data_IF_128655917953
#
_entry.id   IF_128655917953
#
_cell.length_a   1.000
_cell.length_b   1.000
_cell.length_c   1.000
_cell.angle_alpha   90.00
_cell.angle_beta   90.00
_cell.angle_gamma   90.00
#
_symmetry.space_group_name_H-M   'P 1'
#
loop_
_entity.id
_entity.type
_entity.pdbx_description
1 polymer ?
#
# COMPACT_ATOMS: atom_id res chain seq x y z
N UNK A 1 18.44 -20.54 0.27
CA UNK A 1 17.19 -20.65 -0.87
C UNK A 1 17.55 -19.52 -2.08
N UNK A 2 16.84 -19.24 -3.13
CA UNK A 2 17.14 -18.97 -4.61
C UNK A 2 17.64 -17.04 -4.10
N UNK A 3 16.95 -16.69 -3.77
CA UNK A 3 17.14 -15.28 -3.02
C UNK A 3 18.54 -15.08 -2.33
N UNK A 4 18.76 -16.04 -1.10
CA UNK A 4 20.07 -16.21 -0.60
C UNK A 4 21.30 -16.70 -1.20
N UNK A 5 21.39 -17.62 -2.50
CA UNK A 5 22.38 -17.87 -3.86
C UNK A 5 22.64 -16.75 -4.35
N UNK A 6 21.33 -15.85 -4.59
CA UNK A 6 21.72 -14.54 -6.22
C UNK A 6 22.47 -13.55 -5.29
N UNK A 7 22.20 -13.30 -3.83
CA UNK A 7 22.52 -12.22 -2.93
C UNK A 7 23.78 -12.52 -3.05
N UNK A 8 24.59 -13.70 -2.08
CA UNK A 8 26.29 -14.08 -2.26
C UNK A 8 26.66 -13.87 -3.63
N UNK A 9 25.89 -14.52 -4.52
CA UNK A 9 26.88 -14.13 -5.99
C UNK A 9 27.17 -12.77 -6.09
N UNK A 10 26.00 -12.23 -6.13
CA UNK A 10 26.40 -10.59 -6.42
C UNK A 10 27.31 -9.75 -5.54
N UNK A 11 27.35 -10.36 -3.97
CA UNK A 11 28.59 -9.60 -3.15
C UNK A 11 29.82 -10.27 -3.45
N UNK A 12 29.75 -11.73 -4.07
CA UNK A 12 31.00 -11.98 -4.91
C UNK A 12 31.35 -11.28 -5.40
N UNK A 13 31.02 -10.90 -7.21
CA UNK A 13 31.17 -10.52 -8.14
C UNK A 13 31.48 -8.93 -7.92
N UNK A 14 30.96 -8.43 -7.03
CA UNK A 14 31.53 -7.09 -6.48
C UNK A 14 32.50 -6.45 -5.41
N UNK A 15 32.69 -8.22 -4.99
CA UNK A 15 33.94 -7.91 -4.00
C UNK A 15 33.80 -6.95 -2.28
N UNK A 16 32.36 -7.73 -2.25
CA UNK A 16 31.62 -6.79 -0.86
C UNK A 16 31.21 -7.39 0.09
N UNK A 17 31.53 -8.50 0.26
CA UNK A 17 31.37 -9.70 1.75
C UNK A 17 31.43 -9.03 2.72
N UNK A 18 32.89 -8.59 3.28
CA UNK A 18 33.43 -8.09 4.16
C UNK A 18 33.10 -6.07 3.93
N UNK A 19 32.16 -5.92 3.48
CA UNK A 19 31.67 -3.87 2.94
C UNK A 19 30.56 -3.84 3.61
N UNK A 20 29.52 -5.14 3.85
CA UNK A 20 28.20 -4.74 3.85
C UNK A 20 27.93 -4.27 5.63
N UNK A 21 27.45 -3.26 5.93
CA UNK A 21 27.00 -2.74 7.30
C UNK A 21 25.79 -3.84 7.68
N UNK A 22 24.52 -3.16 6.59
CA UNK A 22 23.40 -3.38 6.46
C UNK A 22 22.88 -3.68 5.48
N UNK A 23 21.82 -4.41 5.45
CA UNK A 23 20.52 -4.89 4.29
C UNK A 23 18.67 -4.03 4.67
N UNK A 24 18.59 -3.24 3.60
CA UNK A 24 17.24 -2.01 3.53
C UNK A 24 16.33 -3.27 3.09
N UNK A 25 15.40 -4.03 3.66
CA UNK A 25 14.45 -5.11 2.70
C UNK A 25 13.30 -4.97 3.09
N UNK A 26 11.90 -5.73 2.46
CA UNK A 26 11.01 -5.43 2.86
C UNK A 26 10.79 -6.44 3.83
N UNK A 27 9.37 -7.01 3.67
CA UNK A 27 9.57 -7.61 5.84
C UNK A 27 8.69 -9.20 5.30
N UNK A 28 9.29 -9.30 3.99
CA UNK A 28 8.77 -10.87 3.47
C UNK A 28 9.65 -12.22 3.99
N UNK A 29 8.43 -13.35 4.19
CA UNK A 29 9.65 -14.37 4.91
C UNK A 29 10.86 -14.80 4.27
N UNK A 30 10.51 -14.61 3.31
CA UNK A 30 11.41 -15.33 2.33
C UNK A 30 12.88 -14.28 2.02
N UNK A 31 12.94 -12.90 2.42
CA UNK A 31 13.97 -12.22 2.13
C UNK A 31 14.65 -12.14 4.19
N UNK A 32 13.36 -11.98 4.78
CA UNK A 32 13.52 -12.40 6.02
C UNK A 32 14.95 -13.38 6.31
N UNK A 33 14.32 -14.66 6.00
CA UNK A 33 15.19 -15.83 5.82
C UNK A 33 16.87 -15.93 5.39
N UNK A 34 16.46 -15.34 4.01
CA UNK A 34 17.79 -15.28 3.13
C UNK A 34 18.71 -14.13 3.82
N UNK A 35 18.52 -13.14 4.52
CA UNK A 35 19.20 -12.18 4.95
C UNK A 35 20.04 -12.80 6.58
N UNK A 36 19.07 -13.40 7.60
CA UNK A 36 19.43 -14.23 8.44
C UNK A 36 20.09 -15.60 7.71
N UNK A 37 19.94 -16.17 7.46
CA UNK A 37 21.01 -17.31 6.66
C UNK A 37 22.41 -16.40 6.09
N UNK A 38 22.32 -15.54 5.28
CA UNK A 38 23.31 -14.77 4.55
C UNK A 38 24.50 -14.79 6.06
N UNK A 39 24.15 -14.13 7.43
CA UNK A 39 25.00 -13.88 8.61
C UNK A 39 25.87 -13.07 8.75
N UNK A 40 25.83 -11.91 7.98
CA UNK A 40 26.59 -10.96 7.49
C UNK A 40 25.32 -9.66 7.42
N UNK A 41 26.37 -8.06 8.08
CA UNK A 41 25.24 -6.99 8.33
C UNK A 41 23.93 -7.33 8.84
N UNK A 42 23.53 -6.29 9.53
CA UNK A 42 21.91 -6.05 10.02
C UNK A 42 21.07 -6.04 9.29
N UNK A 43 20.08 -6.64 9.04
CA UNK A 43 18.79 -6.38 8.87
C UNK A 43 18.14 -5.37 8.89
N UNK A 44 17.66 -4.26 7.65
CA UNK A 44 17.00 -2.72 8.25
C UNK A 44 15.52 -2.92 7.70
N UNK A 45 14.62 -3.13 8.38
CA UNK A 45 13.29 -2.90 7.27
C UNK A 45 12.59 -1.88 6.62
N UNK A 46 12.17 -2.15 5.29
CA UNK A 46 11.64 -1.06 4.87
C UNK A 46 10.56 -0.31 5.52
N UNK A 47 10.62 0.86 6.28
CA UNK A 47 9.77 1.40 6.75
C UNK A 47 8.72 2.22 6.08
N UNK A 48 8.62 2.43 4.55
CA UNK A 48 7.29 2.50 3.49
C UNK A 48 6.24 0.80 3.52
N UNK A 49 7.59 0.06 3.56
CA UNK A 49 6.81 -1.30 3.63
C UNK A 49 6.40 -2.02 5.14
N UNK A 50 6.79 -1.27 6.43
CA UNK A 50 5.96 -1.83 7.35
C UNK A 50 5.09 -0.56 7.56
N UNK A 51 4.72 0.45 7.48
CA UNK A 51 3.40 1.19 7.46
C UNK A 51 2.62 0.89 7.32
N UNK A 52 2.78 0.39 5.21
CA UNK A 52 1.81 -0.14 4.23
C UNK A 52 0.91 -1.38 4.71
N UNK A 53 1.55 -1.99 5.51
CA UNK A 53 0.91 -3.24 6.67
C UNK A 53 0.54 -2.94 7.35
N UNK A 54 0.27 -1.88 8.27
CA UNK A 54 -0.91 -1.11 9.26
C UNK A 54 -1.78 -1.05 8.26
N UNK A 55 -1.33 0.08 7.26
CA UNK A 55 -2.77 0.62 6.57
C UNK A 55 -3.35 -0.70 5.75
N UNK A 56 -2.88 -1.80 4.97
CA UNK A 56 -3.37 -2.87 5.18
C UNK A 56 -4.42 -3.71 5.84
N UNK A 57 -3.71 -3.91 7.09
CA UNK A 57 -4.36 -4.53 8.25
C UNK A 57 -5.64 -3.27 8.51
N UNK A 58 -5.42 -1.98 8.62
CA UNK A 58 -7.28 -1.26 8.84
C UNK A 58 -7.98 -1.41 7.56
N UNK A 59 -7.23 -1.37 6.68
CA UNK A 59 -8.18 -1.66 5.44
C UNK A 59 -9.24 -3.05 5.00
N UNK A 60 -8.53 -4.36 5.84
CA UNK A 60 -9.82 -5.30 5.57
C UNK A 60 -11.11 -5.16 6.16
N UNK A 61 -11.08 -4.35 7.05
CA UNK A 61 -12.71 -3.97 7.70
C UNK A 61 -13.50 -3.27 6.34
N UNK A 62 -12.88 -2.90 5.36
CA UNK A 62 -13.69 -2.64 4.10
C UNK A 62 -13.10 -3.10 2.63
N UNK A 63 -12.89 -4.58 2.49
CA UNK A 63 -12.58 -4.96 1.68
C UNK A 63 -12.88 -5.37 1.14
N UNK A 64 -14.56 -5.91 0.78
CA UNK A 64 -15.69 -5.86 0.39
C UNK A 64 -15.88 -4.64 -0.87
N UNK A 65 -15.70 -3.25 0.15
CA UNK A 65 -16.16 -1.70 -0.40
C UNK A 65 -14.98 -1.79 -1.74
N UNK A 66 -13.60 -1.86 -1.08
CA UNK A 66 -12.77 -1.90 -2.05
C UNK A 66 -12.40 -2.72 -3.16
N UNK A 67 -13.00 -3.87 -2.85
CA UNK A 67 -13.61 -4.88 -4.35
C UNK A 67 -14.89 -4.25 -4.97
N UNK A 68 -15.42 -3.84 -4.97
CA UNK A 68 -17.09 -3.12 -5.17
C UNK A 68 -15.89 -1.70 -6.25
N UNK A 69 -15.37 -0.71 -5.34
CA UNK A 69 -14.64 0.27 -6.64
C UNK A 69 -13.79 -0.48 -7.52
N UNK A 70 -12.65 -1.56 -7.21
CA UNK A 70 -11.85 -2.03 -7.87
C UNK A 70 -12.66 -2.62 -9.00
N UNK A 71 -13.57 -3.24 -9.14
CA UNK A 71 -14.51 -3.54 -10.12
C UNK A 71 -15.20 -2.63 -11.15
N UNK A 72 -16.15 -1.36 -10.58
CA UNK A 72 -16.07 -0.54 -10.94
C UNK A 72 -15.43 0.32 -12.18
N UNK A 73 -13.85 0.41 -11.50
CA UNK A 73 -12.54 1.12 -12.35
C UNK A 73 -12.35 0.03 -13.19
N UNK A 74 -12.78 -1.37 -13.32
CA UNK A 74 -12.00 -2.22 -14.17
C UNK A 74 -13.51 -2.38 -15.72
N UNK A 75 -14.50 -1.73 -14.78
CA UNK A 75 -15.86 -1.75 -16.08
C UNK A 75 -16.00 -0.45 -16.57
N UNK A 76 -15.52 0.36 -15.86
CA UNK A 76 -15.01 2.08 -16.76
C UNK A 76 -13.94 1.97 -17.41
N UNK A 77 -13.06 1.35 -17.25
CA UNK A 77 -12.04 0.41 -18.32
C UNK A 77 -12.19 0.43 -19.13
N UNK A 78 -12.88 -0.66 -19.10
CA UNK A 78 -13.47 -1.12 -20.42
C UNK A 78 -14.61 -0.73 -21.45
N UNK A 79 -15.51 0.07 -20.41
CA UNK A 79 -16.24 1.35 -21.41
C UNK A 79 -15.11 1.88 -22.18
N UNK A 80 -14.17 2.57 -21.34
CA UNK A 80 -13.57 3.43 -22.39
C UNK A 80 -12.66 2.94 -23.53
N UNK A 81 -12.13 1.80 -23.13
CA UNK A 81 -11.24 0.50 -24.18
C UNK A 81 -12.46 0.53 -25.02
N UNK A 82 -13.84 0.19 -25.02
CA UNK A 82 -14.65 -0.17 -26.04
C UNK A 82 -14.95 0.62 -26.73
N UNK A 83 -15.17 1.94 -26.40
CA UNK A 83 -15.31 3.77 -27.26
C UNK A 83 -14.28 3.89 -27.64
N UNK A 84 -12.80 3.63 -27.55
CA UNK A 84 -11.53 3.91 -28.32
C UNK A 84 -11.66 2.55 -29.43
N UNK A 85 -12.27 1.79 -29.25
CA UNK A 85 -12.33 0.56 -30.60
C UNK A 85 -13.12 1.10 -31.44
N UNK A 86 -14.20 1.40 -30.99
CA UNK A 86 -15.56 1.82 -31.57
C UNK A 86 -15.17 2.79 -32.30
N UNK A 87 -14.71 3.86 -32.44
CA UNK A 87 -14.12 5.25 -32.74
C UNK A 87 -13.68 5.07 -33.92
N UNK A 88 -12.98 3.85 -34.10
CA UNK A 88 -11.65 3.27 -34.93
C UNK A 88 -12.53 2.40 -36.13
N UNK A 89 -13.52 1.79 -35.36
CA UNK A 89 -14.12 0.42 -36.35
C UNK A 89 -15.81 0.91 -36.69
N UNK A 90 -16.49 1.29 -37.42
CA UNK A 90 -18.23 1.34 -37.85
C UNK A 90 -18.43 0.34 -37.92
N UNK A 91 -18.88 -0.76 -36.37
CA UNK A 91 -20.15 -1.72 -36.91
C UNK A 91 -19.59 -2.80 -35.20
N UNK A 92 -20.41 -2.36 -34.48
CA UNK A 92 -21.58 -3.33 -34.13
C UNK A 92 -22.92 -3.01 -32.71
N UNK A 93 -23.70 -4.05 -32.56
CA UNK A 93 -24.13 -3.75 -31.79
C UNK A 93 -24.35 -4.17 -30.45
N UNK A 94 -24.27 -3.13 -29.55
CA UNK A 94 -24.08 -3.76 -28.45
C UNK A 94 -25.45 -3.96 -27.36
N UNK A 95 -25.73 -5.06 -26.71
CA UNK A 95 -26.84 -5.14 -25.67
C UNK A 95 -26.72 -5.67 -24.47
N UNK A 96 -26.86 -5.10 -23.48
CA UNK A 96 -27.40 -5.37 -22.15
C UNK A 96 -26.50 -5.75 -21.44
N UNK A 97 -25.82 -5.19 -20.65
CA UNK A 97 -25.83 -5.55 -19.28
C UNK A 97 -25.60 -4.61 -17.78
N UNK A 98 -27.04 -4.23 -18.04
CA UNK A 98 -28.15 -3.42 -16.82
C UNK A 98 -27.91 -3.74 -15.68
N UNK A 99 -27.86 -5.27 -15.20
CA UNK A 99 -28.12 -5.65 -14.22
C UNK A 99 -26.59 -6.20 -13.13
N UNK A 100 -25.75 -5.56 -13.88
CA UNK A 100 -24.06 -5.73 -13.27
C UNK A 100 -23.86 -4.76 -12.75
N UNK A 101 -24.06 -3.40 -13.05
CA UNK A 101 -24.06 -2.24 -12.56
C UNK A 101 -24.50 -2.02 -11.47
N UNK A 102 -25.62 -2.07 -11.20
CA UNK A 102 -25.88 -1.64 -9.78
C UNK A 102 -25.53 -2.49 -8.36
N UNK A 103 -25.15 -4.20 -8.55
CA UNK A 103 -24.04 -4.60 -7.46
C UNK A 103 -23.00 -3.70 -7.53
N UNK A 104 -22.32 -3.37 -8.39
CA UNK A 104 -21.07 -2.70 -8.48
C UNK A 104 -20.79 -1.74 -8.43
N UNK A 105 -21.69 -0.69 -7.93
CA UNK A 105 -21.65 0.97 -7.21
C UNK A 105 -21.84 1.06 -5.65
N UNK A 106 -20.82 1.44 -5.50
CA UNK A 106 -20.95 1.73 -3.87
C UNK A 106 -22.30 3.06 -3.59
N UNK A 107 -23.27 2.29 -2.20
CA UNK A 107 -24.26 2.48 -1.77
C UNK A 107 -23.72 4.20 -1.46
N UNK A 108 -25.04 4.88 -1.30
CA UNK A 108 -24.46 6.35 -0.70
C UNK A 108 -23.51 6.16 0.72
N UNK A 109 -24.17 5.28 1.59
CA UNK A 109 -23.20 4.94 3.01
C UNK A 109 -22.20 4.89 2.69
N UNK A 110 -21.88 3.56 1.82
CA UNK A 110 -20.25 3.29 1.28
C UNK A 110 -19.12 4.36 0.78
N UNK A 111 -20.32 5.15 -0.51
CA UNK A 111 -19.53 6.52 -0.44
C UNK A 111 -19.05 7.87 0.36
N UNK A 112 -20.03 7.76 1.24
CA UNK A 112 -19.55 8.33 2.31
C UNK A 112 -18.62 8.17 3.86
N UNK A 113 -18.13 6.32 3.47
CA UNK A 113 -17.03 6.16 3.78
C UNK A 113 -15.69 6.57 3.15
N UNK A 114 -15.95 6.20 2.10
CA UNK A 114 -14.87 6.59 1.43
C UNK A 114 -14.37 8.31 1.35
N UNK A 115 -15.16 8.96 1.15
CA UNK A 115 -15.43 10.28 0.95
C UNK A 115 -14.31 11.23 2.83
N UNK A 116 -14.70 9.78 3.79
CA UNK A 116 -14.20 10.11 4.75
C UNK A 116 -12.37 9.55 4.73
N UNK A 117 -12.37 8.19 4.49
CA UNK A 117 -11.19 7.90 4.43
C UNK A 117 -10.09 8.20 3.49
N UNK A 118 -10.52 8.75 2.32
CA UNK A 118 -9.82 9.14 1.13
C UNK A 118 -8.42 10.03 1.58
N UNK A 119 -9.00 11.05 2.45
CA UNK A 119 -8.23 12.06 3.08
C UNK A 119 -7.57 11.71 3.98
N UNK A 120 -8.10 10.95 4.97
CA UNK A 120 -7.20 10.45 6.28
C UNK A 120 -6.04 9.38 5.59
N UNK A 121 -5.98 8.70 4.55
CA UNK A 121 -5.16 7.93 3.81
C UNK A 121 -4.49 8.83 3.18
N UNK A 122 -4.69 9.69 2.79
CA UNK A 122 -3.70 11.02 2.21
C UNK A 122 -2.55 11.12 2.75
N UNK A 123 -2.66 11.59 4.09
CA UNK A 123 -1.67 11.84 5.09
C UNK A 123 -0.29 10.40 4.77
N UNK A 124 -0.93 9.38 5.03
CA UNK A 124 0.22 8.11 5.03
C UNK A 124 0.86 8.05 3.32
N UNK A 125 0.06 8.91 2.11
CA UNK A 125 0.10 8.50 1.09
C UNK A 125 1.58 9.86 0.52
N UNK A 126 1.55 10.83 1.57
CA UNK A 126 2.28 11.59 1.56
C UNK A 126 3.82 11.33 2.14
N UNK A 127 3.43 10.52 2.93
CA UNK A 127 4.75 9.95 4.11
C UNK A 127 5.30 8.79 3.45
N UNK A 128 4.70 7.98 2.81
CA UNK A 128 5.44 6.64 2.41
C UNK A 128 5.73 7.37 1.34
N UNK A 129 5.37 8.25 0.07
CA UNK A 129 6.00 9.03 -0.97
C UNK A 129 7.71 9.50 -0.39
N UNK A 130 8.07 9.83 0.69
CA UNK A 130 8.53 10.76 1.18
C UNK A 130 9.39 9.49 1.65
N UNK A 131 9.37 8.76 2.20
CA UNK A 131 10.43 7.42 2.92
C UNK A 131 10.66 6.60 1.84
N UNK A 132 10.05 6.58 0.62
CA UNK A 132 10.29 5.86 -0.20
C UNK A 132 11.45 6.79 -1.39
N UNK A 133 11.83 7.98 -1.06
CA UNK A 133 12.73 8.56 -2.10
C UNK A 133 14.08 7.78 -1.81
N UNK A 134 14.95 8.00 -3.07
CA UNK A 134 16.02 7.39 -3.45
C UNK A 134 17.10 8.84 -3.38
N UNK A 135 16.74 9.73 -3.94
CA UNK A 135 17.71 10.88 -4.17
C UNK A 135 18.19 12.22 -3.24
N UNK A 136 18.02 11.20 -1.57
CA UNK A 136 18.05 11.84 -0.33
C UNK A 136 18.23 10.90 0.85
N UNK A 137 18.76 10.80 1.60
CA UNK A 137 19.22 10.27 2.89
C UNK A 137 17.50 9.93 3.78
N UNK A 138 16.86 9.16 3.07
CA UNK A 138 15.51 8.61 4.33
C UNK A 138 16.01 8.33 5.76
N UNK A 139 17.04 7.46 6.53
CA UNK A 139 17.16 7.01 7.42
C UNK A 139 17.03 7.89 8.06
N UNK A 140 17.65 9.45 8.20
CA UNK A 140 17.55 10.22 9.26
C UNK A 140 16.45 10.78 9.33
N UNK A 141 15.27 10.92 8.18
CA UNK A 141 13.99 11.50 8.15
C UNK A 141 13.01 10.44 9.17
N UNK A 142 12.94 9.39 8.95
CA UNK A 142 12.09 8.60 8.89
C UNK A 142 11.38 8.53 10.35
N UNK A 143 12.54 8.62 11.41
CA UNK A 143 11.62 8.94 12.59
C UNK A 143 10.83 10.12 13.25
N UNK A 144 10.96 11.48 12.76
CA UNK A 144 10.29 12.68 13.02
C UNK A 144 9.07 12.43 12.13
N UNK A 145 9.30 11.88 11.27
CA UNK A 145 8.19 11.65 9.63
C UNK A 145 7.02 10.79 10.45
N UNK A 146 7.62 9.60 10.92
CA UNK A 146 6.63 8.57 11.59
C UNK A 146 6.07 9.49 13.07
N UNK A 147 6.83 10.25 13.76
CA UNK A 147 6.37 11.00 14.93
C UNK A 147 4.98 11.85 14.83
N UNK A 148 5.75 12.88 13.37
CA UNK A 148 4.49 13.83 12.75
C UNK A 148 3.14 13.07 12.00
N UNK A 149 3.25 12.07 11.91
CA UNK A 149 2.16 11.15 10.92
C UNK A 149 1.34 10.78 12.72
N UNK A 150 1.49 10.23 13.47
CA UNK A 150 0.98 9.45 14.78
C UNK A 150 0.55 10.50 15.74
N UNK A 151 1.01 11.92 15.69
CA UNK A 151 0.84 12.58 16.25
C UNK A 151 -0.80 13.58 15.62
N UNK A 152 -0.67 13.55 13.87
CA UNK A 152 -1.73 13.94 13.44
C UNK A 152 -3.00 13.00 13.35
N UNK A 153 -2.69 12.01 13.42
CA UNK A 153 -3.71 10.94 13.14
C UNK A 153 -4.33 10.84 14.69
N UNK A 154 -3.33 11.33 15.59
CA UNK A 154 -4.65 11.59 16.97
C UNK A 154 -5.30 12.87 16.97
N UNK A 155 -4.71 13.71 16.57
CA UNK A 155 -5.73 14.65 16.81
C UNK A 155 -6.40 14.90 15.63
N UNK A 156 -7.21 14.32 15.14
CA UNK A 156 -8.49 13.71 13.88
C UNK A 156 -9.21 13.28 14.75
N UNK A 157 -9.63 13.38 15.99
CA UNK A 157 -10.77 13.32 17.01
C UNK A 157 -12.50 13.39 16.69
N UNK A 158 -12.66 13.74 15.19
CA UNK A 158 -13.79 14.04 15.04
C UNK A 158 -14.06 13.23 13.88
N UNK A 159 -14.09 11.71 13.68
CA UNK A 159 -14.32 11.03 12.85
C UNK A 159 -15.53 10.23 13.10
N UNK A 160 -16.87 11.33 12.70
CA UNK A 160 -18.40 10.49 13.06
C UNK A 160 -19.22 9.39 12.36
N UNK A 161 -18.08 8.47 11.98
CA UNK A 161 -18.06 7.17 11.19
C UNK A 161 -17.57 5.97 11.63
N UNK A 162 -18.05 4.49 12.65
CA UNK A 162 -17.32 4.25 13.36
C UNK A 162 -16.40 3.08 12.43
N UNK A 163 -16.58 3.07 10.98
CA UNK A 163 -16.23 2.08 10.54
C UNK A 163 -14.42 2.61 9.91
N UNK A 164 -14.60 4.24 10.01
CA UNK A 164 -13.34 4.97 9.52
C UNK A 164 -12.92 5.07 11.51
N UNK A 165 -13.19 5.26 12.14
CA UNK A 165 -12.93 5.11 13.40
C UNK A 165 -11.94 3.77 14.08
N UNK A 166 -12.78 2.68 13.25
CA UNK A 166 -12.21 1.21 13.42
C UNK A 166 -10.94 1.02 12.86
N UNK A 167 -10.79 1.32 11.56
CA UNK A 167 -10.19 1.54 10.95
C UNK A 167 -8.93 2.06 11.39
N UNK A 168 -9.19 3.32 11.75
CA UNK A 168 -8.07 4.37 12.50
C UNK A 168 -7.27 3.78 13.59
N UNK A 169 -8.22 2.93 14.22
CA UNK A 169 -7.94 2.55 15.59
C UNK A 169 -7.17 1.12 15.36
N UNK A 170 -7.39 0.38 14.41
CA UNK A 170 -6.59 -0.88 13.86
C UNK A 170 -4.68 -0.37 13.70
N UNK A 171 -5.25 0.43 12.32
CA UNK A 171 -3.94 1.13 12.07
C UNK A 171 -3.01 1.68 13.31
N UNK A 172 -3.42 2.51 13.88
CA UNK A 172 -2.90 3.04 15.29
C UNK A 172 -2.32 1.83 16.36
N UNK A 173 -2.81 0.79 16.55
CA UNK A 173 -1.93 -0.14 17.61
C UNK A 173 -1.42 -1.06 16.59
N UNK A 174 -1.50 -1.13 15.19
CA UNK A 174 -0.78 -2.22 14.43
C UNK A 174 0.91 -1.41 14.37
N UNK A 175 0.86 0.24 14.12
CA UNK A 175 1.87 0.59 13.98
C UNK A 175 3.08 0.73 15.87
N UNK A 176 2.15 0.57 17.23
CA UNK A 176 2.37 0.85 17.67
C UNK A 176 3.15 -0.63 18.24
N UNK A 177 2.76 -1.46 17.48
CA UNK A 177 3.58 -2.93 18.16
C UNK A 177 5.17 -3.19 16.97
N UNK A 178 5.06 -2.34 15.93
CA UNK A 178 6.34 -2.71 14.95
C UNK A 178 7.25 -1.46 15.31
#
# INVERSE_FOLDING_TARGET
>A
SQILEHIKNLLQIWNLELKIISFTTDNGANIKKAIKDLGIGTQIFCAAHTLQLSINKGLEEISELIGKCKNLIKFLGAIITLKTILFSDKKTNIQREGIILESLIPTNFEWQIIEKLVPFLESFEQVTCLISGTKYTTLSVIYPIIIGLVNQINKSSNINNNIVRNIKEIIQEDMNER
#
